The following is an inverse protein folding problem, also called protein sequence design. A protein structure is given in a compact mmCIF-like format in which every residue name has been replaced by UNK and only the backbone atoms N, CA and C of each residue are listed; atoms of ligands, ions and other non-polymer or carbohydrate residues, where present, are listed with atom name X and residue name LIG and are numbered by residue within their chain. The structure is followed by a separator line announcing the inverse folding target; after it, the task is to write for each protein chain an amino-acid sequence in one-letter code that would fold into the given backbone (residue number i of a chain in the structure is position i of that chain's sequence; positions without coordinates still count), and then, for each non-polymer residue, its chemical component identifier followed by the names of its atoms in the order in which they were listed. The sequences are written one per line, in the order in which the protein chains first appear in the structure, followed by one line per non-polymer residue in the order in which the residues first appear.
data_IF_004060767984
#
_entry.id   IF_004060767984
#
_cell.length_a   1.000
_cell.length_b   1.000
_cell.length_c   1.000
_cell.angle_alpha   90.00
_cell.angle_beta   90.00
_cell.angle_gamma   90.00
#
_symmetry.space_group_name_H-M   'P 1'
#
loop_
_entity.id
_entity.type
_entity.pdbx_description
1 polymer ?
#
# COMPACT_ATOMS: atom_id res chain seq x y z
N UNK A 1 -7.84 -36.36 -74.43
CA UNK A 1 -8.91 -35.51 -73.73
C UNK A 1 -8.64 -36.91 -72.24
N UNK A 2 -9.56 -35.90 -71.15
CA UNK A 2 -9.64 -36.00 -69.86
C UNK A 2 -8.45 -36.97 -68.87
N UNK A 3 -7.22 -35.60 -68.28
CA UNK A 3 -7.59 -35.27 -67.31
C UNK A 3 -7.69 -36.35 -66.25
N UNK A 4 -6.72 -36.06 -65.24
CA UNK A 4 -6.82 -35.68 -63.70
C UNK A 4 -5.67 -35.80 -63.15
N UNK A 5 -5.78 -34.53 -62.31
CA UNK A 5 -4.53 -33.60 -61.48
C UNK A 5 -4.04 -34.38 -60.20
N UNK A 6 -2.94 -33.33 -59.34
CA UNK A 6 -3.15 -33.45 -58.05
C UNK A 6 -2.15 -34.73 -57.71
N UNK A 7 -0.94 -34.08 -56.61
CA UNK A 7 -0.16 -32.95 -55.72
C UNK A 7 1.13 -33.50 -55.97
N UNK A 8 1.97 -32.05 -55.90
CA UNK A 8 3.68 -32.06 -55.44
C UNK A 8 3.55 -32.10 -53.95
N UNK A 9 4.07 -33.20 -53.17
CA UNK A 9 4.71 -32.64 -52.15
C UNK A 9 6.21 -33.26 -52.08
N UNK A 10 7.35 -32.38 -51.90
CA UNK A 10 8.90 -32.95 -51.91
C UNK A 10 9.49 -32.74 -50.86
N UNK A 11 9.50 -33.78 -50.25
CA UNK A 11 10.31 -33.95 -48.54
C UNK A 11 12.17 -33.80 -49.39
N UNK A 12 12.56 -32.78 -48.65
CA UNK A 12 14.50 -33.48 -48.94
C UNK A 12 14.43 -33.71 -47.64
N UNK A 13 15.20 -35.04 -48.33
CA UNK A 13 15.96 -35.78 -46.94
C UNK A 13 17.72 -34.86 -47.29
N UNK A 14 18.29 -34.57 -46.16
CA UNK A 14 19.96 -34.29 -46.38
C UNK A 14 20.24 -35.42 -44.89
N UNK A 15 21.02 -36.43 -45.85
CA UNK A 15 21.40 -37.39 -44.49
C UNK A 15 23.34 -37.23 -44.81
N UNK A 16 23.94 -36.80 -43.44
CA UNK A 16 25.35 -37.15 -43.38
C UNK A 16 26.52 -36.58 -43.97
N UNK A 17 27.36 -36.15 -43.34
CA UNK A 17 28.87 -36.27 -43.85
C UNK A 17 29.27 -36.03 -42.35
N UNK A 18 29.98 -37.03 -42.08
CA UNK A 18 31.06 -37.17 -40.93
C UNK A 18 32.51 -36.93 -40.85
N UNK A 19 32.58 -36.16 -40.25
CA UNK A 19 34.46 -35.83 -39.43
C UNK A 19 34.75 -35.51 -38.55
N UNK A 20 34.88 -36.50 -38.02
CA UNK A 20 35.32 -36.37 -36.45
C UNK A 20 36.83 -36.19 -36.65
N UNK A 21 37.41 -34.95 -35.70
CA UNK A 21 38.61 -34.92 -35.53
C UNK A 21 38.93 -34.09 -33.85
N UNK A 22 39.39 -34.60 -32.79
CA UNK A 22 39.40 -34.04 -31.74
C UNK A 22 40.00 -32.65 -31.14
N UNK A 23 39.36 -31.92 -30.29
CA UNK A 23 39.80 -31.24 -29.59
C UNK A 23 39.04 -30.34 -28.54
N UNK A 24 39.50 -31.04 -27.52
CA UNK A 24 39.52 -30.87 -26.20
C UNK A 24 38.12 -29.40 -25.85
N UNK A 25 36.95 -29.86 -26.14
CA UNK A 25 35.99 -28.82 -25.46
C UNK A 25 35.42 -29.14 -24.19
N UNK A 26 35.61 -28.72 -23.25
CA UNK A 26 35.05 -28.74 -21.88
C UNK A 26 33.29 -28.98 -21.87
N UNK A 27 32.73 -30.20 -21.39
CA UNK A 27 31.09 -30.17 -21.54
C UNK A 27 30.95 -29.03 -20.39
N UNK A 28 30.19 -27.44 -19.96
CA UNK A 28 29.42 -27.32 -19.98
C UNK A 28 28.61 -27.79 -19.18
N UNK A 29 28.63 -28.71 -18.00
CA UNK A 29 27.49 -29.12 -17.33
C UNK A 29 26.82 -27.84 -17.21
N UNK A 30 25.45 -27.68 -17.04
CA UNK A 30 24.36 -26.53 -16.67
C UNK A 30 23.98 -27.75 -15.30
N UNK A 31 24.99 -27.12 -14.58
CA UNK A 31 24.82 -26.63 -13.11
C UNK A 31 23.30 -26.44 -12.89
N UNK A 32 22.04 -27.14 -12.36
CA UNK A 32 21.08 -26.42 -12.54
C UNK A 32 21.47 -26.19 -10.79
N UNK A 33 21.86 -24.74 -10.52
CA UNK A 33 21.89 -24.23 -9.18
C UNK A 33 20.27 -24.23 -8.77
N UNK A 34 19.84 -24.89 -7.56
CA UNK A 34 19.15 -24.94 -6.89
C UNK A 34 19.06 -23.29 -6.02
N UNK A 35 18.91 -22.31 -6.50
CA UNK A 35 18.58 -21.19 -5.74
C UNK A 35 17.82 -21.41 -4.23
N UNK A 36 18.29 -21.74 -3.18
CA UNK A 36 17.71 -22.17 -1.65
C UNK A 36 17.17 -20.48 -1.70
N UNK A 37 16.29 -20.62 -1.81
CA UNK A 37 15.17 -19.59 -1.70
C UNK A 37 14.40 -19.15 -0.07
N UNK A 38 14.81 -20.26 0.74
CA UNK A 38 13.89 -20.54 1.56
C UNK A 38 15.31 -19.98 2.98
N UNK A 39 16.25 -19.42 3.17
CA UNK A 39 16.92 -18.99 4.07
C UNK A 39 17.43 -17.73 3.81
N UNK A 40 16.72 -16.47 2.55
CA UNK A 40 16.79 -15.25 2.54
C UNK A 40 16.32 -14.42 3.91
N UNK A 41 17.15 -13.57 4.25
CA UNK A 41 16.63 -12.75 5.10
C UNK A 41 15.61 -12.04 5.08
N UNK A 42 14.24 -11.49 5.97
CA UNK A 42 13.51 -10.96 5.34
C UNK A 42 13.28 -9.26 6.17
N UNK A 43 14.07 -8.24 5.51
CA UNK A 43 14.60 -7.23 5.40
C UNK A 43 14.01 -6.00 4.32
N UNK A 44 12.59 -6.05 3.83
CA UNK A 44 11.83 -5.51 2.61
C UNK A 44 10.46 -5.69 3.02
N UNK A 45 9.62 -4.54 2.90
CA UNK A 45 8.48 -4.36 2.95
C UNK A 45 7.68 -4.55 1.08
N UNK A 46 6.73 -4.63 1.61
CA UNK A 46 5.70 -4.66 0.12
C UNK A 46 4.42 -3.16 0.17
N UNK A 47 4.47 -2.31 -0.26
CA UNK A 47 3.98 -1.59 -0.37
C UNK A 47 2.72 -1.58 -1.71
N UNK A 48 1.56 -0.90 -1.29
CA UNK A 48 0.31 -0.76 -2.19
C UNK A 48 -0.89 -2.30 -2.43
N UNK A 49 -0.76 -2.70 -1.34
CA UNK A 49 -1.84 -3.94 -1.17
C UNK A 49 -2.95 -3.03 -0.74
N UNK A 50 -4.28 -2.87 -1.54
CA UNK A 50 -5.87 -2.79 -1.23
C UNK A 50 -6.19 -3.48 -0.16
N UNK A 51 -6.98 -3.27 1.07
CA UNK A 51 -7.95 -4.22 1.56
C UNK A 51 -8.36 -5.21 0.79
N UNK A 52 -8.93 -4.87 -0.46
CA UNK A 52 -9.33 -6.44 -1.07
C UNK A 52 -9.92 -5.67 -2.71
N UNK A 53 -9.75 -6.57 -3.61
CA UNK A 53 -10.14 -5.94 -4.89
C UNK A 53 -11.33 -7.16 -5.45
N UNK A 54 -11.89 -6.12 -6.76
CA UNK A 54 -12.73 -6.91 -7.19
C UNK A 54 -12.17 -7.44 -8.60
N UNK A 55 -12.65 -8.74 -8.96
CA UNK A 55 -12.29 -9.39 -10.26
C UNK A 55 -11.85 -8.55 -11.78
N UNK A 56 -10.57 -8.47 -12.08
CA UNK A 56 -10.59 -7.58 -12.98
C UNK A 56 -9.28 -6.17 -12.52
N UNK A 57 -9.56 -5.98 -11.03
CA UNK A 57 -8.97 -4.68 -10.81
C UNK A 57 -7.07 -4.91 -10.83
N UNK A 58 -7.04 -3.85 -11.01
CA UNK A 58 -5.02 -3.74 -11.32
C UNK A 58 -4.67 -3.67 -10.03
N UNK A 59 -3.95 -4.68 -10.09
CA UNK A 59 -2.74 -5.02 -8.57
C UNK A 59 -1.18 -3.88 -8.93
N UNK A 60 -0.73 -2.75 -7.88
CA UNK A 60 0.55 -2.66 -8.14
C UNK A 60 0.99 -2.53 -6.92
N UNK A 61 2.12 -3.32 -6.89
CA UNK A 61 2.76 -3.52 -5.73
C UNK A 61 3.69 -2.78 -6.04
N UNK A 62 4.95 -1.86 -4.57
CA UNK A 62 6.27 -1.43 -4.48
C UNK A 62 6.78 -2.20 -3.38
N UNK A 63 7.62 -3.01 -3.97
CA UNK A 63 9.05 -3.51 -2.51
C UNK A 63 10.03 -2.36 -2.11
N UNK A 64 10.27 -2.14 -0.88
CA UNK A 64 10.77 -1.39 -0.27
C UNK A 64 11.91 -1.79 0.42
N UNK A 65 13.56 -1.64 0.36
CA UNK A 65 14.23 -1.62 1.64
C UNK A 65 14.97 -0.68 2.65
N UNK A 66 14.89 -0.82 3.53
CA UNK A 66 15.64 0.08 4.54
C UNK A 66 16.94 1.00 4.24
N UNK A 67 17.75 -0.47 3.78
CA UNK A 67 18.97 -0.30 3.18
C UNK A 67 19.08 0.08 1.84
N UNK A 68 18.94 1.22 0.92
CA UNK A 68 19.29 2.04 -0.14
C UNK A 68 20.53 1.05 -0.65
N UNK A 69 20.82 0.26 -1.33
CA UNK A 69 21.63 -1.00 -1.80
C UNK A 69 21.69 -0.53 -3.40
N UNK A 70 22.63 -0.83 -4.10
CA UNK A 70 22.95 -0.19 -5.38
C UNK A 70 22.30 -1.55 -6.12
N UNK A 71 21.66 -2.14 -5.49
CA UNK A 71 20.79 -3.60 -6.16
C UNK A 71 19.39 -3.35 -6.87
N UNK A 72 19.10 -3.43 -7.95
CA UNK A 72 17.87 -3.20 -8.54
C UNK A 72 16.89 -4.71 -8.77
N UNK A 73 18.10 -5.32 -8.90
CA UNK A 73 17.62 -6.96 -9.65
C UNK A 73 16.26 -7.61 -8.81
N UNK A 74 15.25 -7.43 -8.69
CA UNK A 74 14.11 -7.68 -7.95
C UNK A 74 13.07 -8.73 -8.74
N UNK A 75 12.79 -9.84 -8.00
CA UNK A 75 12.73 -10.52 -8.82
C UNK A 75 10.99 -11.19 -7.81
N UNK A 76 10.05 -11.00 -8.49
CA UNK A 76 8.70 -11.89 -7.88
C UNK A 76 8.46 -12.58 -7.64
N UNK A 77 7.87 -13.53 -6.89
CA UNK A 77 7.22 -14.74 -6.65
C UNK A 77 5.78 -14.81 -6.44
N UNK A 78 4.95 -15.67 -6.90
CA UNK A 78 3.50 -15.93 -6.55
C UNK A 78 3.56 -17.35 -5.87
N UNK A 79 2.36 -18.05 -5.64
CA UNK A 79 1.95 -18.99 -5.00
C UNK A 79 0.49 -18.39 -4.42
N UNK A 80 -0.35 -19.80 -4.68
CA UNK A 80 -1.80 -20.18 -3.56
C UNK A 80 -1.42 -21.14 -3.12
N UNK A 81 -2.56 -21.61 -1.91
CA UNK A 81 -3.03 -22.25 -1.27
C UNK A 81 -1.44 -23.39 -1.07
N UNK A 82 -0.57 -22.17 -0.03
CA UNK A 82 0.61 -23.06 0.13
C UNK A 82 1.61 -23.79 -0.90
N UNK A 83 1.36 -23.66 -1.81
CA UNK A 83 2.08 -24.31 -3.38
C UNK A 83 3.26 -23.83 -3.65
N UNK A 84 4.34 -24.68 -3.94
CA UNK A 84 5.76 -24.11 -4.50
C UNK A 84 5.13 -22.60 -5.11
N UNK A 85 6.34 -21.84 -4.66
CA UNK A 85 6.58 -20.34 -5.08
C UNK A 85 6.99 -20.42 -6.40
N UNK A 86 6.49 -19.85 -7.55
CA UNK A 86 6.32 -20.12 -8.59
C UNK A 86 6.84 -17.90 -8.75
N UNK A 87 7.76 -17.92 -10.03
CA UNK A 87 8.52 -16.74 -10.38
C UNK A 87 7.55 -15.95 -11.18
N UNK A 88 7.40 -14.41 -10.96
CA UNK A 88 6.30 -13.91 -12.15
C UNK A 88 7.32 -13.44 -12.95
N UNK A 89 7.53 -14.20 -13.86
CA UNK A 89 8.35 -14.06 -15.25
C UNK A 89 8.06 -12.55 -16.02
N UNK A 90 8.89 -11.65 -16.04
CA UNK A 90 9.01 -10.33 -16.31
C UNK A 90 8.73 -9.28 -15.64
N UNK A 91 8.44 -9.53 -14.45
CA UNK A 91 8.67 -8.51 -13.27
C UNK A 91 10.19 -8.27 -12.95
N UNK A 92 11.18 -7.41 -13.35
CA UNK A 92 12.47 -7.79 -13.26
C UNK A 92 12.50 -6.54 -12.44
N UNK A 93 11.59 -5.63 -11.41
CA UNK A 93 11.99 -4.24 -11.11
C UNK A 93 11.52 -4.52 -10.02
N UNK A 94 11.30 -3.21 -9.06
CA UNK A 94 11.03 -2.86 -7.50
C UNK A 94 8.89 -2.83 -7.84
N UNK A 95 8.90 -2.89 -8.63
CA UNK A 95 7.35 -3.05 -8.73
C UNK A 95 6.70 -3.76 -10.14
N UNK A 96 5.64 -4.03 -9.32
CA UNK A 96 4.74 -5.39 -9.36
C UNK A 96 3.55 -5.11 -10.00
N UNK A 97 3.06 -5.24 -11.15
CA UNK A 97 1.62 -5.36 -11.79
C UNK A 97 0.95 -6.62 -11.86
N UNK A 98 -0.18 -6.60 -11.62
CA UNK A 98 -1.35 -8.07 -11.68
C UNK A 98 -2.46 -7.79 -11.95
N UNK A 99 -3.19 -8.43 -12.58
CA UNK A 99 -4.84 -8.11 -12.50
C UNK A 99 -4.95 -9.10 -11.17
N UNK A 100 -6.23 -8.73 -10.55
CA UNK A 100 -6.87 -9.17 -9.91
C UNK A 100 -7.72 -10.78 -10.29
N UNK A 101 -7.10 -11.86 -10.28
CA UNK A 101 -7.96 -12.72 -11.57
C UNK A 101 -7.81 -13.88 -10.13
N UNK A 102 -7.03 -13.84 -9.12
CA UNK A 102 -6.90 -15.47 -7.90
C UNK A 102 -6.83 -14.42 -6.67
N UNK A 103 -7.62 -14.64 -6.34
CA UNK A 103 -8.04 -14.70 -4.71
C UNK A 103 -7.47 -15.77 -3.77
N UNK A 104 -6.66 -14.80 -2.79
CA UNK A 104 -5.32 -15.71 -1.70
C UNK A 104 -4.41 -15.69 -2.53
N UNK A 105 -4.05 -15.02 -3.34
CA UNK A 105 -2.84 -14.75 -4.31
C UNK A 105 -1.96 -14.46 -3.54
N UNK A 106 -0.95 -15.15 -3.03
CA UNK A 106 0.25 -14.21 -2.30
C UNK A 106 1.13 -14.36 -3.23
N UNK A 107 2.18 -13.08 -2.39
CA UNK A 107 3.19 -12.10 -3.46
C UNK A 107 4.51 -12.00 -2.37
N UNK A 108 5.50 -12.30 -2.98
CA UNK A 108 6.64 -12.08 -2.39
C UNK A 108 7.96 -11.29 -3.57
N UNK A 109 8.55 -10.36 -3.01
CA UNK A 109 9.80 -9.99 -3.66
C UNK A 109 11.24 -10.49 -3.34
N UNK A 110 12.00 -11.09 -4.21
CA UNK A 110 13.41 -11.20 -3.60
C UNK A 110 14.34 -10.43 -4.04
N UNK A 111 15.50 -9.76 -3.89
CA UNK A 111 16.59 -9.03 -4.28
C UNK A 111 17.63 -9.87 -4.31
N UNK A 112 18.14 -9.95 -5.57
CA UNK A 112 20.03 -10.39 -5.66
C UNK A 112 20.23 -9.63 -6.21
N UNK A 113 21.88 -10.18 -5.79
CA UNK A 113 22.88 -9.20 -5.82
C UNK A 113 23.97 -9.65 -7.15
N UNK A 114 25.17 -8.74 -7.44
CA UNK A 114 26.02 -9.13 -8.59
C UNK A 114 25.81 -10.28 -9.39
N UNK A 115 26.22 -11.20 -8.45
CA UNK A 115 26.34 -12.51 -8.45
C UNK A 115 25.11 -13.16 -8.47
N UNK A 116 24.00 -12.92 -8.57
CA UNK A 116 22.95 -13.10 -8.70
C UNK A 116 22.27 -14.31 -7.91
N UNK A 117 23.21 -14.03 -6.11
CA UNK A 117 22.58 -14.48 -4.89
C UNK A 117 21.26 -13.88 -4.76
N UNK A 118 20.48 -14.54 -3.76
CA UNK A 118 19.14 -14.19 -3.23
C UNK A 118 20.02 -13.29 -2.21
N UNK A 119 20.04 -12.27 -1.82
CA UNK A 119 20.20 -11.12 -1.00
C UNK A 119 19.08 -10.74 0.36
N UNK A 120 18.20 -10.18 0.40
CA UNK A 120 17.24 -10.09 0.86
C UNK A 120 15.34 -10.72 0.43
N UNK A 121 15.02 -10.66 0.96
CA UNK A 121 13.53 -10.86 0.79
C UNK A 121 12.16 -9.96 1.62
N UNK A 122 11.01 -10.00 0.46
CA UNK A 122 10.09 -8.95 1.70
C UNK A 122 9.17 -10.44 2.49
N UNK A 123 8.70 -9.39 3.32
CA UNK A 123 7.47 -10.39 3.69
C UNK A 123 6.52 -10.36 2.73
N UNK A 124 5.55 -11.65 2.71
CA UNK A 124 4.66 -12.04 1.86
C UNK A 124 3.28 -11.15 2.29
N UNK A 125 2.80 -10.66 0.91
CA UNK A 125 1.32 -10.31 1.00
C UNK A 125 0.30 -10.98 0.55
N UNK A 126 -0.68 -10.99 0.88
CA UNK A 126 -2.02 -11.78 0.25
C UNK A 126 -2.69 -10.98 -0.53
N UNK A 127 -3.69 -11.30 -1.78
CA UNK A 127 -4.47 -10.70 -2.53
C UNK A 127 -5.42 -11.22 -2.22
N UNK A 128 -6.58 -10.10 -1.82
CA UNK A 128 -7.48 -10.08 -1.30
C UNK A 128 -8.92 -9.80 -2.56
N UNK A 129 -9.59 -10.99 -3.33
CA UNK A 129 -10.72 -10.76 -4.11
C UNK A 129 -12.07 -10.96 -3.32
N UNK A 130 -12.71 -9.84 -4.02
CA UNK A 130 -14.24 -9.22 -2.87
C UNK A 130 -14.91 -9.01 -4.22
N UNK A 131 -15.88 -10.21 -5.01
CA UNK A 131 -16.69 -9.26 -5.66
C UNK A 131 -17.94 -9.78 -5.14
N UNK A 132 -18.28 -8.99 -4.42
CA UNK A 132 -19.85 -8.48 -4.15
C UNK A 132 -21.01 -8.58 -4.82
N UNK A 133 -21.77 -8.69 -5.68
CA UNK A 133 -22.66 -9.32 -6.23
C UNK A 133 -23.97 -9.11 -5.37
N UNK A 134 -24.40 -7.72 -5.29
CA UNK A 134 -26.07 -7.37 -4.36
C UNK A 134 -26.80 -8.06 -4.46
N UNK A 135 -26.84 -9.88 -4.04
CA UNK A 135 -28.42 -10.41 -3.81
C UNK A 135 -28.74 -11.19 -2.76
N UNK A 136 -29.11 -10.39 -1.50
CA UNK A 136 -29.94 -10.73 -0.48
C UNK A 136 -30.07 -12.54 -0.41
N UNK A 137 -29.17 -12.79 1.42
CA UNK A 137 -29.77 -13.58 2.08
C UNK A 137 -29.09 -14.89 2.32
N UNK A 138 -28.30 -14.80 3.82
CA UNK A 138 -28.00 -15.47 5.03
C UNK A 138 -26.83 -16.72 4.47
N UNK A 139 -25.75 -16.51 5.60
CA UNK A 139 -25.02 -17.40 6.17
C UNK A 139 -23.84 -18.62 5.63
N UNK A 140 -22.70 -17.92 5.84
CA UNK A 140 -21.70 -18.89 5.84
C UNK A 140 -21.00 -19.40 5.12
N UNK A 141 -19.76 -18.85 5.21
CA UNK A 141 -18.10 -19.44 5.33
C UNK A 141 -16.98 -19.14 4.48
N UNK A 142 -16.80 -18.03 4.64
CA UNK A 142 -14.86 -17.98 4.16
C UNK A 142 -14.02 -16.97 5.00
N UNK A 143 -13.07 -17.63 5.79
CA UNK A 143 -11.94 -17.06 6.74
C UNK A 143 -11.19 -16.35 6.34
N UNK A 144 -11.87 -15.14 6.22
CA UNK A 144 -10.55 -13.77 6.34
C UNK A 144 -10.70 -13.51 8.03
N UNK A 145 -10.29 -13.78 8.84
CA UNK A 145 -10.45 -13.23 10.53
C UNK A 145 -9.99 -11.56 9.70
N UNK A 146 -10.73 -11.15 9.04
CA UNK A 146 -10.78 -9.67 9.96
C UNK A 146 -11.48 -10.36 11.03
N UNK A 147 -10.50 -10.15 12.41
CA UNK A 147 -10.79 -9.98 13.25
C UNK A 147 -12.46 -9.01 13.48
N UNK A 148 -13.68 -9.30 13.85
CA UNK A 148 -14.52 -8.01 14.16
C UNK A 148 -13.99 -7.08 15.18
N UNK A 149 -12.80 -7.25 15.57
CA UNK A 149 -12.05 -6.17 16.32
C UNK A 149 -11.57 -5.27 15.76
N UNK A 150 -10.78 -5.84 14.57
CA UNK A 150 -10.21 -4.62 13.76
C UNK A 150 -10.91 -3.68 12.90
N UNK A 151 -12.27 -4.01 12.48
CA UNK A 151 -13.13 -3.85 11.77
C UNK A 151 -14.16 -2.79 13.22
N UNK A 152 -14.28 -3.19 14.57
CA UNK A 152 -14.65 -2.74 15.43
C UNK A 152 -13.60 -1.24 16.07
N UNK A 153 -12.85 -1.23 16.14
CA UNK A 153 -11.54 -0.77 16.16
C UNK A 153 -11.38 0.70 15.16
N UNK A 154 -11.18 0.61 13.89
CA UNK A 154 -11.70 1.24 12.98
C UNK A 154 -13.04 2.33 13.38
N UNK A 155 -13.98 1.43 13.71
CA UNK A 155 -15.12 2.13 13.50
C UNK A 155 -15.40 3.15 14.62
N UNK A 156 -14.26 3.38 16.00
CA UNK A 156 -14.14 3.73 17.25
C UNK A 156 -14.46 3.31 18.34
N UNK A 157 -14.66 1.79 18.39
CA UNK A 157 -15.18 0.61 19.44
C UNK A 157 -14.36 -0.32 19.80
N UNK A 158 -13.48 0.62 21.15
CA UNK A 158 -12.41 -0.38 21.86
C UNK A 158 -12.47 -0.10 22.84
N UNK A 159 -11.42 -1.23 23.99
CA UNK A 159 -11.64 -0.69 25.46
C UNK A 159 -9.73 -0.32 25.14
N UNK A 160 -10.31 1.01 26.18
CA UNK A 160 -8.75 1.05 27.15
C UNK A 160 -7.32 0.44 27.21
N UNK A 161 -7.82 -0.64 27.50
CA UNK A 161 -6.39 -1.68 27.59
C UNK A 161 -6.06 -2.22 26.19
N UNK A 162 -6.31 -2.19 25.18
CA UNK A 162 -5.93 -2.44 23.60
C UNK A 162 -5.29 -1.33 22.94
N UNK A 163 -5.24 -0.41 23.61
CA UNK A 163 -4.57 1.26 23.16
C UNK A 163 -3.11 0.78 23.65
N UNK A 164 -2.19 0.80 22.74
CA UNK A 164 -0.54 1.02 23.09
C UNK A 164 -0.11 2.30 22.33
N UNK A 165 1.15 2.14 23.12
CA UNK A 165 1.58 3.79 22.58
C UNK A 165 2.34 3.15 21.05
N UNK A 166 2.75 4.42 20.46
CA UNK A 166 3.39 4.20 19.17
C UNK A 166 4.06 5.28 18.86
N UNK A 167 4.84 5.12 17.24
CA UNK A 167 6.10 5.84 17.45
C UNK A 167 6.03 6.43 15.89
N UNK A 168 6.78 7.44 15.14
CA UNK A 168 7.07 7.68 14.10
C UNK A 168 7.21 6.99 12.99
N UNK A 169 7.21 5.46 12.95
CA UNK A 169 7.53 4.19 12.23
C UNK A 169 6.58 4.42 11.59
N UNK A 170 5.46 4.14 12.31
CA UNK A 170 4.21 4.23 12.14
C UNK A 170 3.16 5.22 10.71
N UNK A 171 4.43 6.21 10.47
CA UNK A 171 3.69 7.27 9.46
C UNK A 171 4.95 7.83 8.43
N UNK A 172 5.70 6.94 8.37
CA UNK A 172 7.07 7.00 7.35
C UNK A 172 6.47 6.97 6.09
N UNK A 173 6.93 8.29 5.36
CA UNK A 173 7.40 8.34 4.00
C UNK A 173 5.88 10.12 3.53
N UNK A 174 5.84 9.79 1.98
CA UNK A 174 5.19 11.17 1.51
C UNK A 174 3.91 10.89 1.24
N UNK A 175 3.74 11.81 1.52
CA UNK A 175 1.79 12.35 2.07
C UNK A 175 1.45 13.46 1.35
N UNK A 176 0.59 13.35 0.47
CA UNK A 176 -0.10 14.67 0.23
C UNK A 176 -1.92 14.69 0.52
N UNK A 177 -2.02 16.38 1.37
CA UNK A 177 -2.95 16.65 1.12
C UNK A 177 -4.27 16.33 0.63
N UNK A 178 -5.63 15.95 0.51
CA UNK A 178 -6.50 15.21 -0.22
C UNK A 178 -7.38 16.66 -0.43
N UNK A 179 -7.14 17.85 0.30
CA UNK A 179 -7.86 19.51 0.15
C UNK A 179 -7.62 19.58 -1.43
N UNK A 180 -7.15 19.77 -2.21
CA UNK A 180 -6.59 20.23 -3.84
C UNK A 180 -7.64 19.29 -4.43
N UNK A 181 -7.32 18.11 -4.30
CA UNK A 181 -8.80 16.95 -4.96
C UNK A 181 -9.84 17.33 -5.09
N UNK A 182 -9.93 17.84 -3.42
CA UNK A 182 -12.04 18.17 -3.36
C UNK A 182 -12.16 18.98 -3.88
N UNK A 183 -11.28 20.48 -3.83
CA UNK A 183 -11.32 21.64 -4.58
C UNK A 183 -11.40 21.66 -6.41
N UNK A 184 -10.80 20.33 -6.64
CA UNK A 184 -10.46 20.14 -8.02
C UNK A 184 -12.17 19.74 -8.27
N UNK A 185 -12.99 18.74 -7.48
CA UNK A 185 -14.30 18.47 -8.06
C UNK A 185 -14.14 16.70 -8.23
N UNK A 186 -12.49 16.23 -7.97
CA UNK A 186 -12.39 14.93 -7.88
C UNK A 186 -12.91 13.72 -6.59
N UNK A 187 -12.78 14.63 -5.95
CA UNK A 187 -13.41 13.33 -4.76
C UNK A 187 -15.21 13.71 -5.22
N UNK A 188 -16.11 14.06 -5.90
CA UNK A 188 -17.16 14.55 -5.86
C UNK A 188 -18.44 12.10 -6.19
N UNK A 189 -17.61 11.86 -6.71
CA UNK A 189 -18.16 10.71 -6.74
C UNK A 189 -18.51 9.90 -5.39
N UNK A 190 -17.54 10.12 -4.30
CA UNK A 190 -17.18 9.91 -2.76
C UNK A 190 -18.79 10.48 -2.02
N UNK A 191 -18.67 11.42 -2.52
CA UNK A 191 -19.79 12.21 -1.64
C UNK A 191 -21.38 11.89 -2.25
N UNK A 192 -21.59 11.81 -3.77
CA UNK A 192 -22.17 11.06 -4.43
C UNK A 192 -22.42 9.90 -3.66
N UNK A 193 -21.57 8.68 -3.42
CA UNK A 193 -21.81 7.41 -2.94
C UNK A 193 -22.49 7.58 -1.19
N UNK A 194 -21.66 8.15 -1.01
CA UNK A 194 -22.16 8.37 0.63
C UNK A 194 -23.41 8.83 0.79
N UNK A 195 -24.04 9.62 -0.23
CA UNK A 195 -25.13 10.70 -0.09
C UNK A 195 -26.34 9.31 -0.23
N UNK A 196 -26.23 8.19 -1.17
CA UNK A 196 -26.72 7.17 -1.19
C UNK A 196 -27.46 6.72 -0.03
N UNK A 197 -26.34 6.24 1.37
CA UNK A 197 -26.81 5.67 2.12
C UNK A 197 -26.97 6.30 3.96
N UNK A 198 -26.89 7.18 3.51
CA UNK A 198 -27.10 8.41 4.30
C UNK A 198 -27.95 9.45 4.85
N UNK A 199 -28.32 10.28 5.47
CA UNK A 199 -28.88 11.07 6.02
C UNK A 199 -28.30 12.72 5.16
N UNK A 200 -27.72 12.90 4.61
CA UNK A 200 -26.90 14.17 4.15
C UNK A 200 -26.85 14.27 2.50
N UNK A 201 -27.31 15.01 1.37
CA UNK A 201 -27.21 15.24 0.24
C UNK A 201 -25.53 14.95 0.43
N UNK A 202 -25.23 15.00 -1.33
CA UNK A 202 -23.78 14.70 -2.14
C UNK A 202 -22.98 16.64 -1.83
N UNK A 203 -23.79 17.63 -1.82
CA UNK A 203 -23.37 18.80 -1.71
C UNK A 203 -23.38 19.37 0.17
N UNK A 204 -23.96 19.00 0.60
CA UNK A 204 -24.10 18.74 2.26
C UNK A 204 -22.91 17.91 2.83
N UNK A 205 -22.19 16.76 1.59
CA UNK A 205 -21.53 16.47 2.49
C UNK A 205 -19.92 17.31 2.02
N UNK A 206 -19.80 17.56 0.91
CA UNK A 206 -18.89 18.41 0.49
C UNK A 206 -18.60 19.01 1.44
N UNK A 207 -19.34 20.13 1.56
CA UNK A 207 -19.25 21.28 2.34
C UNK A 207 -18.57 20.61 3.81
N UNK A 208 -19.36 19.83 4.53
CA UNK A 208 -18.75 18.87 5.77
C UNK A 208 -17.11 18.59 5.24
N UNK A 209 -16.55 18.03 4.30
CA UNK A 209 -15.32 17.60 4.22
C UNK A 209 -14.62 18.77 3.41
N UNK A 210 -15.35 19.72 3.12
CA UNK A 210 -14.77 20.90 2.84
C UNK A 210 -13.94 21.72 4.09
N UNK A 211 -14.32 21.65 5.08
CA UNK A 211 -14.36 21.97 6.53
C UNK A 211 -13.44 21.31 7.26
N UNK A 212 -13.90 19.93 6.67
CA UNK A 212 -12.72 19.02 7.47
C UNK A 212 -11.39 19.05 6.82
N UNK A 213 -10.94 19.33 5.27
CA UNK A 213 -9.55 18.77 4.49
C UNK A 213 -8.85 20.15 4.69
N UNK A 214 -9.71 21.41 4.81
CA UNK A 214 -8.87 22.51 4.38
C UNK A 214 -7.58 22.62 5.45
N UNK A 215 -6.70 23.03 4.58
CA UNK A 215 -5.45 23.37 4.95
C UNK A 215 -4.14 23.95 3.47
N UNK A 216 -3.69 24.79 4.26
CA UNK A 216 -1.80 25.18 3.27
C UNK A 216 -1.32 24.41 3.07
N UNK A 217 -0.98 23.09 3.86
CA UNK A 217 0.04 22.51 3.89
C UNK A 217 -0.33 21.37 2.84
N UNK A 218 0.21 21.18 1.49
CA UNK A 218 0.05 20.65 0.51
C UNK A 218 0.41 18.93 0.33
N UNK A 219 1.63 19.37 1.27
CA UNK A 219 2.53 17.82 1.38
C UNK A 219 3.19 17.44 2.24
N UNK A 220 3.43 16.22 3.06
CA UNK A 220 4.26 16.45 4.66
C UNK A 220 5.15 15.14 3.96
N UNK A 221 6.59 15.54 4.28
CA UNK A 221 7.49 14.29 4.31
C UNK A 221 7.90 13.49 5.83
N UNK A 222 7.61 12.48 6.16
CA UNK A 222 8.20 11.70 7.39
C UNK A 222 9.01 11.16 7.47
N UNK A 223 10.42 11.21 7.57
CA UNK A 223 11.58 10.55 7.70
C UNK A 223 12.10 10.76 8.96
N UNK A 224 12.71 8.99 9.83
CA UNK A 224 13.24 9.11 10.60
C UNK A 224 12.08 10.06 12.15
N UNK A 225 12.73 10.80 12.60
CA UNK A 225 12.20 11.64 13.62
C UNK A 225 11.31 12.81 13.09
N UNK A 226 11.87 13.42 11.49
CA UNK A 226 11.98 14.66 11.16
C UNK A 226 10.97 14.77 10.18
N UNK A 227 10.08 16.11 10.66
CA UNK A 227 8.62 16.21 9.42
C UNK A 227 9.04 17.36 8.82
N UNK A 228 8.43 17.38 7.47
CA UNK A 228 8.50 18.56 6.50
C UNK A 228 7.42 18.47 5.67
N UNK A 229 7.30 19.88 6.57
CA UNK A 229 5.70 20.49 5.47
C UNK A 229 6.08 21.52 4.53
N UNK A 230 5.27 21.21 3.40
CA UNK A 230 5.21 21.61 2.09
C UNK A 230 4.20 22.60 1.99
N UNK A 231 3.65 23.89 1.76
CA UNK A 231 3.48 25.11 1.50
C UNK A 231 3.96 25.29 0.03
N UNK A 232 2.53 26.11 -0.62
CA UNK A 232 2.66 26.51 -2.09
C UNK A 232 3.99 27.30 -2.12
N UNK A 233 4.34 28.43 -0.94
CA UNK A 233 5.03 29.60 -0.97
C UNK A 233 6.66 28.78 0.10
N UNK A 234 6.38 27.76 0.78
CA UNK A 234 7.40 27.97 2.14
C UNK A 234 7.58 25.79 2.26
N UNK A 235 8.92 25.46 2.80
CA UNK A 235 8.84 24.87 2.95
C UNK A 235 9.76 24.71 4.82
N UNK A 236 9.35 24.01 5.48
CA UNK A 236 9.70 23.72 6.91
C UNK A 236 10.13 22.46 7.59
N UNK A 237 10.97 22.22 8.31
CA UNK A 237 11.46 21.50 8.67
C UNK A 237 11.50 21.48 10.57
N UNK A 238 11.05 20.24 11.00
CA UNK A 238 11.25 19.83 12.72
C UNK A 238 11.35 18.53 12.83
N UNK A 239 12.13 18.34 13.61
CA UNK A 239 12.42 16.95 14.39
C UNK A 239 10.84 16.80 15.96
N UNK A 240 10.57 15.78 16.02
CA UNK A 240 9.64 15.39 17.01
C UNK A 240 9.95 14.19 17.58
N UNK A 241 9.89 14.41 18.93
CA UNK A 241 9.91 13.33 19.81
C UNK A 241 8.30 12.73 20.50
N UNK A 242 8.06 11.23 20.80
CA UNK A 242 6.50 10.73 21.44
C UNK A 242 6.67 11.66 22.19
N UNK A 243 5.39 11.99 22.52
CA UNK A 243 4.88 12.43 24.43
C UNK A 243 3.77 11.89 25.02
N UNK A 244 2.70 11.28 23.95
CA UNK A 244 1.77 10.41 24.65
C UNK A 244 0.71 10.17 23.63
N UNK A 245 -0.07 9.33 24.38
CA UNK A 245 -1.29 9.69 23.23
C UNK A 245 -2.88 9.91 24.54
N UNK A 246 -4.11 10.19 23.84
CA UNK A 246 -4.95 10.98 24.16
C UNK A 246 -6.51 10.06 23.65
N UNK A 247 -7.40 10.01 24.59
CA UNK A 247 -8.43 9.48 24.01
C UNK A 247 -9.58 10.17 24.14
N UNK A 248 -10.34 10.04 22.61
CA UNK A 248 -11.53 11.36 22.58
C UNK A 248 -12.88 9.88 22.96
N UNK A 249 -13.73 10.64 23.31
CA UNK A 249 -15.08 10.16 23.16
C UNK A 249 -16.08 11.15 22.42
N UNK A 250 -16.50 10.73 20.84
CA UNK A 250 -17.54 11.32 20.24
C UNK A 250 -19.11 11.71 20.50
N UNK A 251 -20.16 12.73 20.19
CA UNK A 251 -21.28 12.63 20.83
C UNK A 251 -21.94 11.31 20.27
N UNK A 252 -21.82 10.76 19.06
CA UNK A 252 -22.37 9.18 18.87
C UNK A 252 -21.48 8.15 19.79
N UNK A 253 -20.90 8.21 20.58
CA UNK A 253 -20.14 7.13 21.47
C UNK A 253 -18.88 6.48 20.52
N UNK A 254 -19.15 6.61 19.30
CA UNK A 254 -17.50 6.31 19.04
C UNK A 254 -16.35 6.93 19.96
N UNK A 255 -15.19 6.40 19.37
CA UNK A 255 -13.88 6.75 20.13
C UNK A 255 -12.47 7.11 19.28
N UNK A 256 -11.61 7.78 19.46
CA UNK A 256 -10.82 7.89 18.40
C UNK A 256 -9.32 8.27 19.29
N UNK A 257 -8.08 8.00 19.29
CA UNK A 257 -6.93 8.05 20.15
C UNK A 257 -6.33 8.88 18.83
N UNK A 258 -5.49 9.96 19.72
CA UNK A 258 -4.93 11.24 19.49
C UNK A 258 -3.42 10.60 19.56
N UNK A 259 -1.98 10.29 18.62
CA UNK A 259 -1.25 10.33 19.30
C UNK A 259 -0.77 11.48 18.61
N UNK A 260 0.72 11.80 20.39
CA UNK A 260 0.72 13.66 20.49
C UNK A 260 2.46 12.98 20.39
N UNK A 261 2.80 14.03 19.57
CA UNK A 261 4.60 14.69 19.33
C UNK A 261 4.48 16.04 19.69
N UNK A 262 5.97 16.25 20.25
CA UNK A 262 6.61 17.51 20.42
C UNK A 262 7.67 17.60 19.78
N UNK A 263 7.84 19.25 19.30
CA UNK A 263 8.84 19.50 18.76
C UNK A 263 10.13 19.30 19.65
N UNK A 264 11.43 19.46 18.87
CA UNK A 264 12.40 19.11 19.97
C UNK A 264 13.34 20.00 19.39
N UNK A 265 13.41 19.97 18.14
CA UNK A 265 14.14 20.97 17.08
C UNK A 265 14.06 21.39 15.78
N UNK A 266 14.26 22.22 14.89
CA UNK A 266 14.44 22.51 13.71
C UNK A 266 14.14 24.09 13.61
N UNK A 267 12.71 24.45 12.04
CA UNK A 267 12.67 25.53 12.34
C UNK A 267 11.70 26.24 12.74
N UNK A 268 11.50 27.56 13.72
CA UNK A 268 10.91 27.92 14.54
C UNK A 268 9.57 28.20 14.34
N UNK A 269 8.95 28.40 13.18
CA UNK A 269 7.79 28.62 12.12
C UNK A 269 7.06 26.71 12.30
N UNK A 270 7.66 25.82 12.79
CA UNK A 270 7.03 24.42 12.65
C UNK A 270 6.38 24.36 13.77
N UNK A 271 5.12 23.88 14.21
CA UNK A 271 4.25 23.79 15.48
C UNK A 271 4.91 23.51 16.65
N UNK A 272 4.27 23.50 17.68
CA UNK A 272 5.10 22.67 18.94
C UNK A 272 4.69 21.74 19.05
N UNK A 273 3.95 20.93 18.98
CA UNK A 273 3.00 20.13 19.11
C UNK A 273 1.95 19.58 17.70
N UNK A 274 1.61 18.12 17.44
CA UNK A 274 1.25 16.98 16.58
C UNK A 274 0.52 16.38 17.23
N UNK A 275 -0.19 15.94 15.91
CA UNK A 275 -1.29 14.53 17.20
C UNK A 275 -1.91 13.88 15.85
N UNK A 276 -1.70 12.89 15.42
CA UNK A 276 -2.27 11.96 14.93
C UNK A 276 -3.62 11.58 15.18
N UNK A 277 -4.68 11.09 14.24
CA UNK A 277 -5.52 9.96 14.19
C UNK A 277 -5.95 9.37 12.96
N UNK A 278 -5.40 7.49 12.97
CA UNK A 278 -5.58 7.38 11.45
C UNK A 278 -6.40 5.81 11.88
N UNK A 279 -7.11 6.09 13.05
CA UNK A 279 -7.95 4.91 12.72
C UNK A 279 -7.47 3.77 13.70
N UNK A 280 -6.59 3.55 14.01
CA UNK A 280 -5.42 2.95 14.47
C UNK A 280 -5.43 2.93 16.17
N UNK A 281 -5.28 2.12 16.90
CA UNK A 281 -4.85 2.25 18.30
C UNK A 281 -3.88 1.62 19.33
N UNK A 282 -2.92 0.85 18.23
CA UNK A 282 -1.66 -0.30 18.54
C UNK A 282 -0.81 0.00 17.06
N UNK A 283 0.50 -0.30 17.52
CA UNK A 283 1.61 -0.27 16.08
C UNK A 283 1.28 -0.69 14.81
N UNK A 284 0.65 -0.15 14.19
CA UNK A 284 0.88 -0.13 12.73
C UNK A 284 1.13 0.88 11.77
N UNK A 285 1.65 0.51 10.40
CA UNK A 285 1.68 1.51 9.48
C UNK A 285 0.35 2.03 9.11
N UNK A 286 0.40 3.44 8.93
CA UNK A 286 -0.66 4.66 8.47
C UNK A 286 -1.18 4.20 6.98
N UNK A 287 -2.34 3.56 6.71
CA UNK A 287 -2.97 4.12 5.29
C UNK A 287 -3.50 5.14 4.88
N UNK A 288 -3.66 6.35 5.62
CA UNK A 288 -4.47 7.59 5.68
C UNK A 288 -3.94 8.20 6.93
N UNK A 289 -3.82 9.27 7.34
CA UNK A 289 -4.10 10.02 8.85
C UNK A 289 -4.98 10.85 9.02
N UNK A 290 -5.08 11.59 9.73
CA UNK A 290 -6.06 12.84 10.25
C UNK A 290 -4.56 13.95 11.07
N UNK A 291 -4.27 14.86 10.98
CA UNK A 291 -3.13 15.56 11.23
C UNK A 291 -3.59 16.81 12.01
N UNK A 292 -3.14 17.35 13.25
CA UNK A 292 -3.71 18.59 13.74
C UNK A 292 -2.50 18.84 14.78
N UNK A 293 -2.46 19.69 14.53
CA UNK A 293 -1.07 20.56 14.87
C UNK A 293 -1.11 22.47 15.07
N UNK A 294 0.00 22.61 16.17
CA UNK A 294 0.03 23.94 16.96
C UNK A 294 0.66 24.01 18.21
N UNK A 295 0.47 25.35 18.62
CA UNK A 295 1.34 25.99 19.95
C UNK A 295 0.92 24.89 21.11
N UNK A 296 -0.20 24.91 20.92
CA UNK A 296 -1.09 24.93 22.49
C UNK A 296 -1.97 23.11 22.73
N UNK A 297 -1.33 22.24 23.29
CA UNK A 297 -1.72 20.72 23.15
C UNK A 297 -2.79 20.40 23.33
N UNK A 298 -3.50 21.55 24.44
CA UNK A 298 -4.67 20.89 25.13
C UNK A 298 -6.11 21.56 24.12
N UNK A 299 -5.66 22.76 22.98
CA UNK A 299 -6.69 23.13 22.28
C UNK A 299 -7.13 22.32 21.16
N UNK A 300 -5.51 21.66 21.08
CA UNK A 300 -5.91 20.43 19.53
C UNK A 300 -6.72 19.32 19.84
N UNK A 301 -7.01 19.05 21.14
CA UNK A 301 -7.88 17.88 21.42
C UNK A 301 -9.24 18.76 21.68
N UNK A 302 -9.52 19.65 21.52
CA UNK A 302 -10.59 20.32 21.38
C UNK A 302 -11.54 20.98 19.95
N UNK A 303 -10.57 20.20 18.94
CA UNK A 303 -10.28 20.59 17.44
C UNK A 303 -11.35 18.92 17.53
N UNK A 304 -12.34 19.32 16.43
CA UNK A 304 -12.92 17.92 16.38
C UNK A 304 -13.32 18.81 14.62
N UNK A 305 -13.64 19.98 14.13
CA UNK A 305 -14.04 20.30 13.06
C UNK A 305 -13.27 20.21 11.61
N UNK A 306 -11.95 20.92 12.06
CA UNK A 306 -10.94 20.73 10.69
C UNK A 306 -9.92 19.51 10.93
N UNK A 307 -9.64 19.33 10.45
CA UNK A 307 -9.41 17.56 10.44
C UNK A 307 -8.40 17.49 8.88
N UNK A 308 -7.18 17.98 8.93
CA UNK A 308 -6.55 17.85 7.35
C UNK A 308 -6.15 16.93 7.06
N UNK A 309 -6.66 16.34 6.04
CA UNK A 309 -6.59 14.60 6.10
C UNK A 309 -5.23 14.11 4.99
N UNK A 310 -4.34 12.82 4.93
CA UNK A 310 -3.32 12.87 4.29
C UNK A 310 -2.89 11.60 3.60
N UNK A 311 -3.26 11.29 2.22
CA UNK A 311 -3.12 9.84 1.76
C UNK A 311 -1.32 9.39 1.25
N UNK A 312 -0.56 8.65 0.83
CA UNK A 312 0.69 8.80 0.62
C UNK A 312 0.41 9.15 -1.11
N UNK A 313 1.90 9.94 -1.30
CA UNK A 313 2.18 11.04 -2.26
C UNK A 313 1.87 10.44 -3.56
N UNK A 314 1.57 8.88 -3.55
CA UNK A 314 1.63 8.14 -4.58
C UNK A 314 0.82 7.86 -5.45
N UNK A 315 -0.78 8.16 -4.57
CA UNK A 315 -1.66 7.87 -5.12
C UNK A 315 -1.98 9.17 -6.19
N UNK A 316 -2.67 9.00 -7.25
CA UNK A 316 -3.45 10.33 -8.21
C UNK A 316 -4.96 10.19 -7.49
N UNK A 317 -5.82 10.89 -8.40
CA UNK A 317 -7.32 11.15 -7.76
C UNK A 317 -8.09 9.88 -7.71
N UNK A 318 -7.69 9.31 -8.89
CA UNK A 318 -8.56 7.58 -9.06
C UNK A 318 -8.46 6.90 -7.93
N UNK A 319 -7.21 6.53 -7.37
CA UNK A 319 -6.32 5.82 -6.05
C UNK A 319 -6.94 6.16 -5.07
N UNK A 320 -7.17 7.67 -4.91
CA UNK A 320 -7.56 8.39 -3.82
C UNK A 320 -9.46 8.02 -3.43
N UNK A 321 -10.09 8.04 -4.47
CA UNK A 321 -11.03 7.82 -5.38
C UNK A 321 -11.59 6.49 -4.75
N UNK A 322 -11.18 5.12 -5.23
CA UNK A 322 -10.89 3.88 -5.25
C UNK A 322 -10.95 3.88 -3.26
N UNK A 323 -9.63 4.31 -2.98
CA UNK A 323 -9.15 3.95 -1.16
C UNK A 323 -11.54 4.48 -1.01
N UNK A 324 -11.31 5.94 -0.36
CA UNK A 324 -12.16 6.32 -0.03
C UNK A 324 -13.48 5.98 0.16
N UNK A 325 -14.05 5.24 -1.24
CA UNK A 325 -14.98 4.65 -1.27
C UNK A 325 -14.98 2.90 -0.82
N UNK A 326 -13.55 2.02 -0.49
CA UNK A 326 -13.98 1.23 0.09
C UNK A 326 -13.85 1.71 1.41
N UNK A 327 -14.00 2.81 1.99
CA UNK A 327 -14.39 3.78 3.59
C UNK A 327 -15.46 4.29 3.54
#
# INVERSE_FOLDING_TARGET
MKKKTVLISFIIIAFLLVLTACQNSTEEEQGNNDINLHDVPVQASIDGLAHHYHTGDTIELVVRADEINDYRDWHWYTRVDDKEWLEASDQSHNVFHAVAETNGLEIKAILFDDDHQPHLQSDSVTVMIDDHDDDHHHEHDHSHAHDESSEAVYNGYFEDTAIEDRTLLDWQGDWQSVYPYLLAGDLDPVFEKKAEKADMTAEEYKEYYTTGYETDVERIMIEGDTFTFYTQDTEMSASYTYDSYEVLTYEKGNRGVRYIFKRTSGDEDMPHYIQFSDHAIAPQTAHHFHLYWGNDRAQLLEEVTNWPTFYPYRLDADGLVHDMLAH
#
